data_IF_662713141650
#
_entry.id   IF_662713141650
#
_cell.length_a   1.000
_cell.length_b   1.000
_cell.length_c   1.000
_cell.angle_alpha   90.00
_cell.angle_beta   90.00
_cell.angle_gamma   90.00
#
_symmetry.space_group_name_H-M   'P 1'
#
loop_
_entity.id
_entity.type
_entity.pdbx_description
1 polymer ?
#
# COMPACT_ATOMS: atom_id res chain seq x y z
N UNK A 1 10.46 29.28 12.94
CA UNK A 1 9.17 28.21 12.70
C UNK A 1 9.19 27.72 13.88
N UNK A 2 8.72 27.79 14.74
CA UNK A 2 7.90 26.63 15.95
C UNK A 2 7.62 25.65 15.35
N UNK A 3 7.85 25.13 15.52
CA UNK A 3 6.95 23.28 14.73
C UNK A 3 6.30 22.54 16.38
N UNK A 4 4.68 23.11 16.41
CA UNK A 4 4.07 22.54 16.89
C UNK A 4 4.22 20.96 17.39
N UNK A 5 5.06 20.45 18.59
CA UNK A 5 5.48 19.28 18.55
C UNK A 5 3.37 18.91 19.12
N UNK A 6 3.51 17.67 18.22
CA UNK A 6 2.26 17.07 18.95
C UNK A 6 2.37 16.00 20.09
N UNK A 7 1.69 16.01 21.40
CA UNK A 7 1.99 15.16 22.38
C UNK A 7 2.14 14.42 22.01
N UNK A 8 1.43 13.49 20.86
CA UNK A 8 1.47 12.17 20.35
C UNK A 8 2.18 11.69 19.50
N UNK A 9 2.80 10.73 19.52
CA UNK A 9 3.69 10.10 18.90
C UNK A 9 2.47 9.48 17.91
N UNK A 10 3.03 8.48 16.60
CA UNK A 10 2.49 7.75 15.81
C UNK A 10 2.10 6.19 16.97
N UNK A 11 1.24 5.51 16.65
CA UNK A 11 1.24 3.95 17.30
C UNK A 11 2.31 3.30 16.79
N UNK A 12 3.33 2.52 17.78
CA UNK A 12 4.16 1.71 17.52
C UNK A 12 4.33 0.55 18.31
N UNK A 13 4.29 -0.98 17.98
CA UNK A 13 5.21 -1.78 18.84
C UNK A 13 5.65 -1.31 19.91
N UNK A 14 5.96 -1.94 20.93
CA UNK A 14 6.76 -1.42 22.11
C UNK A 14 7.49 -2.35 22.39
N UNK A 15 9.03 -2.12 23.34
CA UNK A 15 9.97 -3.19 22.74
C UNK A 15 9.90 -4.74 23.82
N UNK A 16 8.49 -4.47 24.50
CA UNK A 16 8.36 -5.99 25.24
C UNK A 16 6.86 -6.24 24.28
N UNK A 17 7.56 -7.80 23.97
CA UNK A 17 6.55 -8.25 23.51
C UNK A 17 5.34 -8.77 23.49
N UNK A 18 4.32 -8.73 23.80
CA UNK A 18 2.89 -9.37 24.63
C UNK A 18 2.98 -10.64 24.29
N UNK A 19 2.42 -11.49 25.27
CA UNK A 19 2.10 -13.41 24.80
C UNK A 19 1.02 -12.96 24.10
N UNK A 20 1.19 -13.36 22.46
CA UNK A 20 -0.10 -13.54 21.76
C UNK A 20 -0.88 -14.59 21.67
N UNK A 21 -0.81 -15.26 22.72
CA UNK A 21 -1.74 -16.52 22.85
C UNK A 21 -2.61 -15.92 23.56
N UNK A 22 -2.23 -15.20 24.28
CA UNK A 22 -3.34 -13.96 25.53
C UNK A 22 -3.98 -13.30 24.64
N UNK A 23 -3.78 -12.93 23.73
CA UNK A 23 -4.79 -12.08 23.11
C UNK A 23 -5.70 -12.85 22.27
N UNK A 24 -6.74 -12.05 22.24
CA UNK A 24 -8.10 -11.75 21.37
C UNK A 24 -7.66 -11.99 19.87
N UNK A 25 -8.43 -12.73 18.91
CA UNK A 25 -8.55 -12.73 17.46
C UNK A 25 -8.01 -11.00 16.68
N UNK A 26 -8.92 -10.47 17.44
CA UNK A 26 -9.18 -8.57 17.04
C UNK A 26 -8.00 -7.94 17.49
N UNK A 27 -7.60 -8.39 18.68
CA UNK A 27 -6.44 -7.72 19.40
C UNK A 27 -4.83 -8.45 18.55
N UNK A 28 -5.06 -9.73 18.24
CA UNK A 28 -3.89 -9.81 16.90
C UNK A 28 -3.63 -8.90 16.16
N UNK A 29 -4.78 -9.14 14.99
CA UNK A 29 -5.04 -8.50 14.04
C UNK A 29 -4.49 -6.79 14.26
N UNK A 30 -5.29 -6.19 15.18
CA UNK A 30 -4.86 -4.93 15.16
C UNK A 30 -2.89 -5.07 15.43
N UNK A 31 -2.53 -5.47 16.53
CA UNK A 31 -1.19 -5.87 17.03
C UNK A 31 -0.20 -5.72 15.89
N UNK A 32 -0.85 -6.84 15.01
CA UNK A 32 -0.26 -7.44 13.28
C UNK A 32 0.15 -6.41 12.26
N UNK A 33 -0.99 -5.15 12.33
CA UNK A 33 -1.27 -4.14 11.65
C UNK A 33 -0.26 -3.19 11.77
N UNK A 34 0.17 -2.92 13.59
CA UNK A 34 0.66 -1.85 14.43
C UNK A 34 2.28 -2.38 13.54
N UNK A 35 2.53 -3.59 13.72
CA UNK A 35 3.92 -4.32 13.15
C UNK A 35 4.54 -3.96 12.45
N UNK A 36 3.45 -4.68 11.42
CA UNK A 36 4.00 -4.80 9.60
C UNK A 36 4.24 -3.12 9.61
N UNK A 37 3.03 -2.36 10.01
CA UNK A 37 3.25 -0.54 9.18
C UNK A 37 4.63 0.01 9.62
N UNK A 38 4.53 -0.27 11.24
CA UNK A 38 6.30 0.14 11.59
C UNK A 38 7.23 -0.33 11.01
N UNK A 39 7.14 -1.65 10.64
CA UNK A 39 8.49 -2.41 10.27
C UNK A 39 8.57 -1.94 8.83
N UNK A 40 7.62 -1.69 7.84
CA UNK A 40 7.73 -0.87 6.59
C UNK A 40 8.29 0.22 6.61
N UNK A 41 8.66 1.24 7.50
CA UNK A 41 9.32 2.37 7.81
C UNK A 41 10.84 1.68 7.25
N UNK A 42 11.30 0.88 7.40
CA UNK A 42 12.72 0.41 7.53
C UNK A 42 13.05 -0.35 6.10
N UNK A 43 12.09 -0.50 5.30
CA UNK A 43 12.07 -1.20 3.69
C UNK A 43 12.51 -0.20 2.75
N UNK A 44 13.10 -0.23 1.53
CA UNK A 44 12.89 0.28 0.56
C UNK A 44 11.42 1.28 -0.11
N UNK A 45 11.72 1.65 -0.73
CA UNK A 45 10.17 2.79 -1.61
C UNK A 45 9.96 1.34 -2.34
N UNK A 46 8.88 1.09 -2.45
CA UNK A 46 8.26 0.51 -3.85
C UNK A 46 8.50 1.10 -5.32
N UNK A 47 8.92 0.73 -5.87
CA UNK A 47 8.80 1.60 -7.25
C UNK A 47 8.19 0.40 -8.36
N UNK A 48 7.62 1.37 -9.06
CA UNK A 48 6.77 0.85 -10.11
C UNK A 48 6.74 1.89 -11.76
N UNK A 49 7.03 1.02 -13.01
CA UNK A 49 7.44 1.46 -14.12
C UNK A 49 5.41 1.94 -14.61
N UNK A 50 5.58 3.10 -14.31
CA UNK A 50 3.81 3.22 -14.99
C UNK A 50 4.50 3.69 -16.75
N UNK A 51 3.38 2.92 -17.62
CA UNK A 51 3.38 3.11 -19.36
C UNK A 51 1.88 3.93 -19.30
N UNK A 52 2.00 5.08 -20.06
CA UNK A 52 0.95 5.53 -20.35
C UNK A 52 0.87 5.82 -22.18
N UNK A 53 -0.07 5.08 -22.50
CA UNK A 53 -0.42 5.14 -24.26
C UNK A 53 -2.16 6.17 -24.64
N UNK A 54 -1.64 7.31 -25.23
CA UNK A 54 -2.49 8.26 -25.90
C UNK A 54 -2.48 8.14 -26.97
N UNK A 55 -3.82 7.74 -27.81
CA UNK A 55 -4.23 7.86 -29.26
C UNK A 55 -4.67 8.61 -29.77
N UNK A 56 -4.88 9.28 -30.94
CA UNK A 56 -5.83 10.05 -31.60
C UNK A 56 -5.83 9.26 -32.85
N UNK A 57 -7.48 8.81 -32.85
CA UNK A 57 -8.34 8.22 -34.08
C UNK A 57 -9.08 9.82 -34.45
N UNK A 58 -8.67 10.59 -35.77
CA UNK A 58 -9.62 11.21 -36.19
C UNK A 58 -9.54 12.19 -35.03
N UNK A 59 -10.92 12.66 -34.65
CA UNK A 59 -10.96 13.82 -33.94
C UNK A 59 -11.51 13.16 -32.29
N UNK A 60 -11.09 11.57 -32.06
CA UNK A 60 -11.38 10.42 -31.05
C UNK A 60 -9.93 10.61 -30.19
N UNK A 61 -9.83 10.76 -29.18
CA UNK A 61 -8.65 10.37 -28.43
C UNK A 61 -8.76 9.21 -27.21
N UNK A 62 -8.17 8.33 -27.46
CA UNK A 62 -8.22 7.24 -26.26
C UNK A 62 -6.92 7.09 -25.30
N UNK A 63 -6.99 6.87 -24.49
CA UNK A 63 -5.93 6.89 -23.04
C UNK A 63 -5.60 5.38 -22.53
N UNK A 64 -4.57 4.54 -22.73
CA UNK A 64 -4.66 3.24 -21.69
C UNK A 64 -2.81 3.64 -20.75
N UNK A 65 -3.20 2.99 -20.03
CA UNK A 65 -2.03 2.66 -18.87
C UNK A 65 -2.13 1.54 -18.20
N UNK A 66 -0.60 1.20 -18.23
CA UNK A 66 0.01 0.26 -17.74
C UNK A 66 0.76 0.19 -16.51
N UNK A 67 0.99 -0.28 -15.56
CA UNK A 67 2.20 -0.32 -14.93
C UNK A 67 2.75 -2.10 -14.28
N UNK A 68 4.00 -1.61 -13.94
CA UNK A 68 4.94 -2.97 -13.61
C UNK A 68 5.70 -2.95 -12.61
N UNK A 69 5.33 -3.91 -11.98
CA UNK A 69 5.99 -3.61 -10.42
C UNK A 69 7.36 -3.57 -10.75
N UNK A 70 8.74 -2.98 -10.09
CA UNK A 70 9.91 -2.96 -10.20
C UNK A 70 10.99 -3.09 -9.17
N UNK A 71 10.37 -2.50 -7.92
CA UNK A 71 10.73 -3.18 -6.74
C UNK A 71 9.54 -3.11 -5.75
N UNK A 72 9.33 -4.45 -4.91
CA UNK A 72 8.56 -4.47 -3.95
C UNK A 72 8.84 -3.51 -2.61
N UNK A 73 9.50 -3.27 -2.93
CA UNK A 73 10.22 -2.29 -1.50
C UNK A 73 8.99 -2.55 -0.04
N UNK A 74 8.89 -1.87 0.94
CA UNK A 74 7.90 -2.05 1.70
C UNK A 74 6.71 -3.11 1.70
N UNK A 75 5.92 -3.08 0.52
CA UNK A 75 4.84 -3.72 0.21
C UNK A 75 5.13 -5.24 0.27
N UNK A 76 6.60 -6.07 0.32
CA UNK A 76 6.61 -7.50 0.87
C UNK A 76 6.33 -7.80 2.15
N UNK A 77 6.01 -6.58 3.38
CA UNK A 77 5.96 -6.39 4.56
C UNK A 77 3.99 -6.43 4.66
N UNK A 78 3.49 -5.90 3.96
CA UNK A 78 1.67 -5.71 4.03
C UNK A 78 1.16 -6.67 3.87
N UNK A 79 2.17 -8.11 3.50
CA UNK A 79 1.22 -9.30 2.40
C UNK A 79 0.66 -10.17 4.19
N UNK A 80 -0.77 -9.86 3.99
CA UNK A 80 -1.85 -10.65 3.80
C UNK A 80 -3.40 -9.66 3.07
N UNK A 81 -3.25 -9.75 1.93
CA UNK A 81 -4.94 -11.00 1.60
C UNK A 81 -4.62 -10.82 0.06
N UNK A 82 -3.66 -10.75 -1.36
CA UNK A 82 -3.92 -11.04 -2.38
C UNK A 82 -2.81 -11.93 -3.22
N UNK A 83 -3.38 -13.03 -2.54
CA UNK A 83 -3.00 -14.28 -3.71
C UNK A 83 -4.31 -14.20 -4.47
N UNK A 84 -4.14 -14.26 -5.55
CA UNK A 84 -5.55 -14.18 -7.04
C UNK A 84 -5.91 -13.15 -7.09
N UNK A 85 -5.48 -12.49 -8.02
CA UNK A 85 -6.26 -11.57 -8.71
C UNK A 85 -5.33 -10.85 -9.70
N UNK A 86 -4.63 -11.70 -10.71
CA UNK A 86 -4.66 -11.58 -12.50
C UNK A 86 -5.64 -10.58 -12.84
N UNK A 87 -5.43 -9.50 -13.40
CA UNK A 87 -6.21 -8.63 -14.46
C UNK A 87 -7.73 -7.87 -13.70
N UNK A 88 -7.97 -6.95 -13.70
CA UNK A 88 -8.14 -6.14 -13.28
C UNK A 88 -8.54 -4.66 -13.83
N UNK A 89 -8.00 -4.58 -15.33
CA UNK A 89 -8.45 -3.24 -15.64
C UNK A 89 -9.78 -2.88 -15.67
N UNK A 90 -10.17 -2.01 -14.74
CA UNK A 90 -11.54 -1.25 -14.82
C UNK A 90 -11.30 0.05 -15.54
N UNK A 91 -11.58 -0.32 -16.79
CA UNK A 91 -12.15 1.12 -17.61
C UNK A 91 -13.74 1.36 -17.75
N UNK A 92 -13.29 2.59 -16.60
CA UNK A 92 -14.31 3.12 -16.06
C UNK A 92 -14.57 4.11 -17.61
N UNK A 93 -15.57 3.55 -18.37
CA UNK A 93 -15.81 4.58 -19.79
C UNK A 93 -17.10 5.34 -19.01
N UNK A 94 -16.60 6.77 -18.56
CA UNK A 94 -17.88 7.23 -18.63
C UNK A 94 -18.06 8.48 -19.88
N UNK A 95 -19.15 7.64 -20.47
CA UNK A 95 -19.68 8.70 -21.77
C UNK A 95 -20.33 9.88 -21.53
N UNK A 96 -19.83 11.18 -22.45
CA UNK A 96 -20.49 12.37 -21.91
C UNK A 96 -20.34 12.59 -23.43
#
# INVERSE_FOLDING_TARGET
KKVAQSSHHAIIPTAKTPVLTGLTEREKYVYQAIVQRYVAQFYPHAEDDATVIELQCGSHRFKTSGKVERVKGWRVVAKEEKEEGKGKSEDSTSQS
#
